data_IF_352183642687
#
_entry.id   IF_352183642687
#
_cell.length_a   1.000
_cell.length_b   1.000
_cell.length_c   1.000
_cell.angle_alpha   90.00
_cell.angle_beta   90.00
_cell.angle_gamma   90.00
#
_symmetry.space_group_name_H-M   'P 1'
#
loop_
_entity.id
_entity.type
_entity.pdbx_description
1 polymer ?
#
# COMPACT_ATOMS: atom_id res chain seq x y z
N UNK A 1 -31.53 14.26 46.96
CA UNK A 1 -30.20 14.75 45.74
C UNK A 1 -29.00 13.67 45.65
N UNK A 2 -29.40 14.11 44.29
CA UNK A 2 -28.90 14.79 43.19
C UNK A 2 -27.41 15.47 43.41
N UNK A 3 -26.45 14.88 42.35
CA UNK A 3 -25.85 15.98 41.57
C UNK A 3 -24.46 15.12 40.85
N UNK A 4 -24.93 14.21 39.75
CA UNK A 4 -24.37 15.20 38.38
C UNK A 4 -22.88 15.30 38.66
N UNK A 5 -21.94 15.17 37.62
CA UNK A 5 -20.48 14.97 37.26
C UNK A 5 -20.78 15.79 35.82
N UNK A 6 -19.62 16.32 35.60
CA UNK A 6 -19.97 17.50 34.40
C UNK A 6 -19.14 17.10 33.23
N UNK A 7 -19.51 17.27 32.42
CA UNK A 7 -18.99 17.64 30.27
C UNK A 7 -18.04 18.45 30.73
N UNK A 8 -17.05 18.09 30.34
CA UNK A 8 -15.90 19.41 29.62
C UNK A 8 -15.93 19.28 28.14
N UNK A 9 -15.90 20.82 27.55
CA UNK A 9 -15.68 20.83 26.17
C UNK A 9 -14.41 21.93 26.30
N UNK A 10 -14.28 21.41 25.45
CA UNK A 10 -12.46 22.24 24.85
C UNK A 10 -12.68 22.81 23.59
N UNK A 11 -12.73 24.63 23.74
CA UNK A 11 -12.65 25.31 22.95
C UNK A 11 -11.24 25.74 23.13
N UNK A 12 -11.13 25.70 21.45
CA UNK A 12 -9.77 26.16 21.06
C UNK A 12 -10.06 27.56 21.02
N UNK A 13 -8.50 28.17 21.46
CA UNK A 13 -8.19 29.81 21.34
C UNK A 13 -7.29 30.30 20.15
N UNK A 14 -7.38 30.99 19.50
CA UNK A 14 -6.90 31.53 18.28
C UNK A 14 -6.14 32.57 19.16
N UNK A 15 -4.92 32.65 18.59
CA UNK A 15 -4.29 34.37 19.21
C UNK A 15 -3.39 35.17 17.72
N UNK A 16 -3.97 36.12 17.89
CA UNK A 16 -3.59 37.25 16.88
C UNK A 16 -2.66 38.56 17.61
N UNK A 17 -1.27 38.41 17.43
CA UNK A 17 -0.90 40.02 17.44
C UNK A 17 0.50 40.01 16.60
N UNK A 18 0.53 41.10 15.87
CA UNK A 18 1.35 42.17 15.97
C UNK A 18 1.95 42.18 15.57
N UNK A 19 2.91 42.86 14.12
CA UNK A 19 4.25 43.77 13.54
C UNK A 19 4.75 43.99 14.95
N UNK A 20 5.92 44.44 14.55
CA UNK A 20 6.89 44.72 12.65
C UNK A 20 8.21 44.34 12.81
N UNK A 21 8.57 44.54 11.48
CA UNK A 21 9.94 43.77 10.65
C UNK A 21 11.06 44.72 11.37
N UNK A 22 12.24 43.90 10.88
CA UNK A 22 13.42 44.51 11.09
C UNK A 22 14.10 43.78 9.70
N UNK A 23 14.72 44.54 8.80
CA UNK A 23 15.22 44.62 7.76
C UNK A 23 17.15 44.05 7.91
N UNK A 24 17.22 43.01 7.57
CA UNK A 24 18.70 42.13 7.63
C UNK A 24 19.21 41.85 6.05
N UNK A 25 19.66 43.31 5.71
CA UNK A 25 20.23 43.01 4.58
C UNK A 25 21.34 42.07 4.01
N UNK A 26 21.38 41.20 2.74
CA UNK A 26 21.91 40.45 2.35
C UNK A 26 23.16 40.83 1.53
N UNK A 27 24.60 40.57 2.13
CA UNK A 27 25.35 40.58 1.11
C UNK A 27 25.48 40.19 -0.19
N UNK A 28 26.03 41.57 -1.05
CA UNK A 28 25.85 41.05 -2.61
C UNK A 28 27.15 40.25 -2.90
N UNK A 29 26.84 39.45 -3.92
CA UNK A 29 28.02 39.20 -4.60
C UNK A 29 28.97 39.90 -5.92
N UNK A 30 29.75 40.27 -6.15
CA UNK A 30 30.57 40.64 -7.40
C UNK A 30 31.64 40.17 -7.39
N UNK A 31 32.64 39.88 -9.11
CA UNK A 31 32.02 39.48 -10.17
C UNK A 31 32.87 38.45 -10.77
N UNK A 32 32.21 38.19 -11.85
CA UNK A 32 32.72 36.75 -12.63
C UNK A 32 34.13 37.60 -13.53
N UNK A 33 34.64 36.33 -13.49
CA UNK A 33 35.93 37.01 -13.90
C UNK A 33 36.30 35.53 -15.61
N UNK A 34 35.94 36.60 -16.25
CA UNK A 34 36.55 36.02 -17.38
C UNK A 34 36.80 34.87 -18.11
N UNK A 35 36.23 34.33 -19.12
CA UNK A 35 36.01 33.27 -20.46
C UNK A 35 37.16 33.90 -21.30
N UNK A 36 38.24 32.91 -21.91
CA UNK A 36 38.66 33.41 -22.90
C UNK A 36 38.31 32.55 -24.26
N UNK A 37 37.90 32.81 -25.92
CA UNK A 37 37.43 32.83 -26.73
C UNK A 37 37.70 31.64 -27.79
N UNK A 38 36.26 31.34 -28.71
CA UNK A 38 35.57 30.44 -29.88
C UNK A 38 37.40 30.33 -30.38
N UNK A 39 37.92 29.36 -30.70
CA UNK A 39 38.09 28.99 -32.39
C UNK A 39 37.74 27.93 -32.76
N UNK A 40 36.97 27.75 -33.92
CA UNK A 40 36.33 26.76 -35.07
C UNK A 40 37.71 26.31 -35.43
N UNK A 41 37.19 25.01 -35.47
CA UNK A 41 37.13 24.65 -37.35
C UNK A 41 36.49 23.71 -37.42
N UNK A 42 35.65 23.48 -38.94
CA UNK A 42 35.26 22.63 -39.13
C UNK A 42 36.14 21.42 -39.45
N UNK A 43 35.26 20.52 -39.44
CA UNK A 43 35.39 19.02 -40.43
C UNK A 43 33.74 18.22 -40.08
N UNK A 44 33.45 18.20 -41.29
CA UNK A 44 32.39 17.77 -41.65
C UNK A 44 32.27 15.44 -41.18
N UNK A 45 31.02 15.61 -40.73
CA UNK A 45 30.85 13.63 -40.12
C UNK A 45 30.55 13.06 -41.11
N UNK A 46 31.58 11.90 -41.37
CA UNK A 46 31.89 10.87 -42.18
C UNK A 46 30.60 9.57 -41.48
N UNK A 47 29.56 9.78 -41.82
CA UNK A 47 28.90 8.37 -41.06
C UNK A 47 29.47 7.33 -41.31
N UNK A 48 30.04 6.24 -40.86
CA UNK A 48 29.94 4.61 -40.61
C UNK A 48 28.62 4.09 -41.11
N UNK A 49 29.16 3.12 -42.09
CA UNK A 49 27.81 2.65 -43.13
C UNK A 49 26.66 1.72 -41.61
N UNK A 50 25.10 1.68 -42.06
CA UNK A 50 24.04 1.28 -40.92
C UNK A 50 24.82 0.04 -40.99
N UNK A 51 24.94 -0.42 -39.03
CA UNK A 51 25.05 -1.99 -38.99
C UNK A 51 23.66 -2.71 -39.17
N UNK A 52 23.54 -3.63 -40.12
CA UNK A 52 22.64 -4.50 -39.50
C UNK A 52 21.99 -4.63 -38.23
N UNK A 53 20.50 -4.70 -38.17
CA UNK A 53 19.79 -4.78 -36.81
C UNK A 53 19.86 -6.20 -36.71
N UNK A 54 20.65 -6.61 -35.55
CA UNK A 54 20.48 -7.64 -34.77
C UNK A 54 19.36 -8.16 -34.39
N UNK A 55 18.90 -9.27 -34.02
CA UNK A 55 17.49 -9.33 -33.25
C UNK A 55 17.16 -8.53 -31.83
N UNK A 56 16.32 -7.87 -31.74
CA UNK A 56 15.91 -7.45 -30.37
C UNK A 56 15.87 -8.55 -29.08
N UNK A 57 15.73 -8.02 -28.14
CA UNK A 57 15.79 -9.04 -26.83
C UNK A 57 14.21 -9.75 -26.71
N UNK A 58 14.74 -10.77 -27.33
CA UNK A 58 13.20 -12.16 -27.31
C UNK A 58 12.71 -11.71 -25.74
N UNK A 59 11.68 -11.43 -25.80
CA UNK A 59 10.76 -11.37 -24.79
C UNK A 59 10.77 -13.03 -24.23
N UNK A 60 11.06 -13.18 -23.23
CA UNK A 60 10.89 -14.46 -22.43
C UNK A 60 9.43 -14.85 -22.20
N UNK A 61 8.67 -16.20 -22.61
CA UNK A 61 7.32 -15.78 -22.30
C UNK A 61 7.43 -16.14 -21.01
N UNK A 62 6.16 -15.49 -20.85
CA UNK A 62 5.90 -15.30 -19.22
C UNK A 62 5.29 -17.07 -18.93
N UNK A 63 5.58 -17.77 -18.12
CA UNK A 63 5.70 -19.55 -18.16
C UNK A 63 4.18 -19.44 -18.17
N UNK A 64 3.08 -20.10 -19.32
CA UNK A 64 1.52 -20.04 -19.07
C UNK A 64 1.46 -20.78 -17.96
N UNK A 65 0.60 -20.24 -16.74
CA UNK A 65 -0.03 -20.44 -15.26
C UNK A 65 -0.75 -21.33 -15.85
N UNK A 66 -0.81 -22.37 -15.41
CA UNK A 66 -1.38 -24.05 -15.67
C UNK A 66 -3.00 -23.50 -15.05
N UNK A 67 -4.33 -23.76 -15.63
CA UNK A 67 -5.20 -23.28 -14.74
C UNK A 67 -5.68 -24.03 -14.07
N UNK A 68 -5.56 -24.16 -12.56
CA UNK A 68 -6.71 -25.26 -11.98
C UNK A 68 -7.30 -25.69 -12.83
N UNK A 69 -7.63 -26.79 -12.95
CA UNK A 69 -8.79 -27.61 -13.55
C UNK A 69 -10.13 -27.51 -12.56
N UNK A 70 -10.95 -27.32 -13.45
CA UNK A 70 -12.57 -26.92 -12.70
C UNK A 70 -13.16 -28.02 -12.34
N UNK A 71 -12.68 -28.17 -10.88
CA UNK A 71 -13.44 -28.55 -10.23
C UNK A 71 -13.25 -28.39 -9.05
N UNK A 72 -14.69 -27.79 -8.15
CA UNK A 72 -15.29 -27.25 -7.16
C UNK A 72 -14.93 -27.29 -5.68
N UNK A 73 -13.75 -28.37 -5.73
CA UNK A 73 -12.80 -28.60 -4.79
C UNK A 73 -11.34 -27.58 -4.84
N UNK A 74 -10.81 -27.47 -5.96
CA UNK A 74 -9.61 -26.75 -6.10
C UNK A 74 -9.51 -25.20 -5.46
N UNK A 75 -10.62 -24.16 -5.23
CA UNK A 75 -10.78 -23.17 -5.43
C UNK A 75 -11.17 -22.86 -4.06
N UNK A 76 -10.43 -23.37 -2.53
CA UNK A 76 -10.82 -22.85 -1.70
C UNK A 76 -10.14 -21.65 -0.87
N UNK A 77 -10.35 -21.31 0.03
CA UNK A 77 -9.61 -19.60 0.51
C UNK A 77 -8.09 -20.04 1.23
N UNK A 78 -8.35 -21.56 1.45
CA UNK A 78 -6.83 -22.34 1.83
C UNK A 78 -5.70 -22.28 0.95
N UNK A 79 -6.56 -22.91 -0.35
CA UNK A 79 -6.02 -23.09 -1.45
C UNK A 79 -5.18 -22.00 -2.18
N UNK A 80 -6.27 -20.38 -1.94
CA UNK A 80 -5.60 -18.89 -2.09
C UNK A 80 -4.52 -18.81 -1.83
N UNK A 81 -4.12 -18.65 -0.07
CA UNK A 81 -3.16 -18.72 0.77
C UNK A 81 -2.36 -19.19 0.49
N UNK A 82 -2.24 -21.01 0.54
CA UNK A 82 -1.50 -21.25 -0.56
C UNK A 82 -0.58 -21.44 -1.78
N UNK A 83 -1.24 -20.93 -2.70
CA UNK A 83 -0.77 -20.30 -3.69
C UNK A 83 0.22 -18.81 -4.01
N UNK A 84 0.18 -18.36 -2.32
CA UNK A 84 1.33 -17.02 -2.40
C UNK A 84 2.55 -16.96 -2.46
N UNK A 85 2.88 -16.54 -3.38
CA UNK A 85 5.07 -17.24 -3.13
C UNK A 85 6.04 -15.70 -2.67
N UNK A 86 6.54 -16.17 -1.89
CA UNK A 86 7.10 -15.14 -1.05
C UNK A 86 7.94 -15.26 -1.86
N UNK A 87 8.72 -15.38 -3.57
CA UNK A 87 9.47 -15.01 -4.18
C UNK A 87 9.06 -14.00 -4.92
N UNK A 88 8.12 -13.56 -4.95
CA UNK A 88 7.08 -12.61 -6.24
C UNK A 88 7.11 -11.85 -5.44
N UNK A 89 6.97 -12.29 -3.90
CA UNK A 89 6.47 -10.52 -2.62
C UNK A 89 7.91 -10.12 -2.96
N UNK A 90 9.13 -10.83 -2.89
CA UNK A 90 10.25 -10.73 -2.75
C UNK A 90 10.99 -9.91 -3.97
N UNK A 91 9.92 -9.83 -5.36
CA UNK A 91 10.50 -9.53 -6.71
C UNK A 91 10.11 -8.24 -6.63
N UNK A 92 8.95 -8.03 -6.37
CA UNK A 92 8.23 -6.83 -6.25
C UNK A 92 9.25 -5.75 -5.04
N UNK A 93 9.44 -6.70 -4.18
CA UNK A 93 10.11 -5.29 -2.95
C UNK A 93 11.39 -4.86 -3.79
N UNK A 94 12.06 -5.53 -4.35
CA UNK A 94 12.96 -5.01 -4.85
C UNK A 94 12.78 -4.19 -5.68
N UNK A 95 12.06 -4.46 -7.07
CA UNK A 95 11.45 -3.20 -7.85
C UNK A 95 11.36 -2.07 -7.31
N UNK A 96 10.20 -1.85 -6.04
CA UNK A 96 9.89 -0.88 -5.67
C UNK A 96 11.18 -0.19 -5.01
N UNK A 97 11.62 -1.01 -4.30
CA UNK A 97 13.17 -0.12 -3.35
C UNK A 97 14.27 0.00 -4.60
N UNK A 98 14.07 -0.18 -5.58
CA UNK A 98 15.36 -0.01 -6.64
C UNK A 98 14.78 1.35 -6.85
N UNK A 99 13.56 2.20 -6.96
CA UNK A 99 13.56 3.54 -7.42
C UNK A 99 14.27 4.90 -7.07
N UNK A 100 14.79 4.50 -5.97
CA UNK A 100 15.37 5.15 -5.33
C UNK A 100 14.49 5.90 -4.23
N UNK A 101 14.01 6.41 -4.46
CA UNK A 101 12.55 7.36 -3.30
C UNK A 101 11.19 7.10 -4.06
N UNK A 102 10.30 6.63 -3.28
CA UNK A 102 8.67 6.67 -3.74
C UNK A 102 8.31 7.80 -2.56
N UNK A 103 8.71 8.86 -2.50
CA UNK A 103 8.14 10.15 -2.04
C UNK A 103 7.77 10.60 -2.86
N UNK A 104 6.47 11.64 -3.24
CA UNK A 104 6.15 11.91 -3.99
C UNK A 104 6.65 13.16 -4.88
N UNK A 105 7.61 13.83 -4.15
CA UNK A 105 8.19 15.08 -4.65
C UNK A 105 9.23 14.30 -5.36
N UNK A 106 9.45 13.18 -5.52
CA UNK A 106 10.87 12.57 -5.57
C UNK A 106 10.61 12.01 -7.54
N UNK A 107 11.42 11.90 -8.17
CA UNK A 107 11.15 11.42 -9.78
C UNK A 107 11.36 10.12 -9.55
N UNK A 108 11.53 9.17 -8.37
CA UNK A 108 11.34 7.65 -8.21
C UNK A 108 9.66 7.58 -7.82
N UNK A 109 8.88 7.95 -7.41
CA UNK A 109 7.74 7.98 -7.15
C UNK A 109 6.79 7.39 -8.63
N UNK A 110 7.38 8.41 -9.81
CA UNK A 110 6.63 8.02 -10.81
C UNK A 110 6.82 7.04 -11.54
N UNK A 111 8.01 6.19 -11.31
CA UNK A 111 8.51 5.16 -11.67
C UNK A 111 7.74 3.70 -11.12
N UNK A 112 7.87 4.36 -9.77
CA UNK A 112 6.93 3.32 -8.65
C UNK A 112 5.35 3.20 -9.00
N UNK A 113 4.89 4.36 -9.51
CA UNK A 113 3.43 4.18 -9.75
C UNK A 113 3.12 3.78 -11.49
N UNK A 114 4.55 3.48 -12.17
CA UNK A 114 4.42 2.75 -13.26
C UNK A 114 4.77 1.60 -13.07
N UNK A 115 5.43 0.85 -12.41
CA UNK A 115 5.58 -0.43 -11.91
C UNK A 115 4.50 -0.99 -11.34
N UNK A 116 3.99 -0.57 -10.68
CA UNK A 116 2.64 -0.59 -10.06
C UNK A 116 1.40 -0.98 -11.35
N UNK A 117 1.38 -0.15 -12.17
CA UNK A 117 0.27 -0.08 -12.99
C UNK A 117 0.44 -1.03 -13.72
N UNK A 118 1.78 -1.20 -14.47
CA UNK A 118 2.23 -2.64 -15.27
C UNK A 118 2.04 -3.85 -14.45
N UNK A 119 2.27 -3.80 -13.60
CA UNK A 119 1.89 -5.11 -13.12
C UNK A 119 0.57 -5.71 -12.86
N UNK A 120 -0.11 -4.80 -12.38
CA UNK A 120 -1.78 -4.88 -12.38
C UNK A 120 -2.74 -4.94 -13.80
N UNK A 121 -1.81 -4.42 -15.22
CA UNK A 121 -2.36 -4.36 -16.27
C UNK A 121 -1.71 -5.59 -17.03
N UNK A 122 -0.95 -6.37 -16.61
CA UNK A 122 -0.76 -7.69 -17.02
C UNK A 122 -1.58 -8.37 -16.34
N UNK A 123 -2.81 -8.07 -15.55
CA UNK A 123 -3.70 -9.10 -14.85
C UNK A 123 -5.67 -8.43 -15.39
N UNK A 124 -5.04 -7.50 -16.20
CA UNK A 124 -6.44 -7.43 -16.84
C UNK A 124 -7.05 -7.84 -17.51
N UNK A 125 -6.24 -9.06 -18.66
CA UNK A 125 -7.18 -10.04 -19.02
C UNK A 125 -7.82 -11.23 -18.11
N UNK A 126 -6.98 -10.82 -16.32
CA UNK A 126 -8.18 -12.24 -15.52
C UNK A 126 -9.15 -11.10 -15.16
N UNK A 127 -9.30 -9.97 -15.81
CA UNK A 127 -10.54 -8.83 -15.36
C UNK A 127 -10.35 -8.18 -14.28
N UNK A 128 -9.58 -8.25 -13.87
CA UNK A 128 -9.11 -7.00 -12.74
C UNK A 128 -9.23 -5.52 -13.84
N UNK A 129 -9.92 -4.36 -13.03
CA UNK A 129 -9.94 -3.41 -13.97
C UNK A 129 -9.03 -2.12 -12.80
N UNK A 130 -8.23 -1.74 -13.71
CA UNK A 130 -7.02 -0.87 -12.82
C UNK A 130 -7.62 0.78 -13.07
N UNK A 131 -7.48 1.46 -12.36
CA UNK A 131 -8.24 2.79 -11.98
C UNK A 131 -7.22 3.50 -11.08
N UNK A 132 -7.34 5.20 -11.13
CA UNK A 132 -6.33 5.99 -10.31
C UNK A 132 -7.39 7.12 -10.21
N UNK A 133 -7.21 7.72 -8.74
CA UNK A 133 -7.44 8.94 -8.30
C UNK A 133 -6.48 10.05 -7.77
N UNK A 134 -7.00 10.83 -8.50
CA UNK A 134 -5.44 11.86 -8.10
C UNK A 134 -6.18 13.47 -7.58
N UNK A 135 -5.54 13.35 -6.93
CA UNK A 135 -5.55 14.49 -5.79
C UNK A 135 -4.50 15.80 -5.70
N UNK A 136 -4.62 16.52 -4.94
CA UNK A 136 -2.96 17.57 -4.36
C UNK A 136 -3.58 18.15 -3.17
N UNK A 137 -2.47 17.52 -2.39
CA UNK A 137 -1.78 17.95 -0.82
C UNK A 137 -1.23 18.91 -0.46
N UNK A 138 -1.39 20.25 -0.28
CA UNK A 138 -0.35 21.13 -0.09
C UNK A 138 0.79 22.00 -1.26
N UNK A 139 -0.23 21.23 -2.81
CA UNK A 139 0.79 21.40 -3.79
C UNK A 139 1.81 20.36 -4.43
N UNK A 140 1.30 19.37 -3.44
CA UNK A 140 1.97 17.57 -3.86
C UNK A 140 1.16 17.04 -4.35
N UNK A 141 1.32 16.91 -5.72
CA UNK A 141 0.42 15.78 -6.59
C UNK A 141 0.22 13.93 -6.15
N UNK A 142 -0.69 13.65 -5.83
CA UNK A 142 -0.90 12.48 -5.44
C UNK A 142 -1.70 11.28 -6.32
N UNK A 143 -1.68 10.16 -5.97
CA UNK A 143 -2.27 9.05 -7.32
C UNK A 143 -2.50 7.99 -6.55
N UNK A 144 -3.24 7.77 -6.15
CA UNK A 144 -4.19 7.09 -5.65
C UNK A 144 -4.48 5.38 -6.64
N UNK A 145 -3.76 3.90 -6.75
CA UNK A 145 -4.09 3.31 -7.68
C UNK A 145 -5.23 1.89 -7.13
N UNK A 146 -5.92 2.14 -7.55
CA UNK A 146 -6.72 0.67 -7.31
C UNK A 146 -6.50 -0.13 -8.45
N UNK A 147 -6.63 -1.68 -7.93
CA UNK A 147 -7.23 -2.54 -8.91
C UNK A 147 -8.17 -3.49 -8.40
N UNK A 148 -9.52 -3.89 -9.43
CA UNK A 148 -10.76 -4.52 -8.96
C UNK A 148 -11.16 -5.70 -9.74
N UNK A 149 -11.44 -6.40 -9.14
CA UNK A 149 -12.31 -7.43 -9.63
C UNK A 149 -13.90 -7.98 -9.39
N UNK A 150 -14.55 -7.33 -9.79
CA UNK A 150 -16.30 -8.07 -9.67
C UNK A 150 -16.32 -9.21 -9.22
N UNK A 151 -16.94 -9.69 -8.59
CA UNK A 151 -17.80 -11.18 -8.13
C UNK A 151 -18.09 -11.50 -9.46
N UNK A 152 -17.68 -13.10 -9.62
CA UNK A 152 -18.58 -13.40 -10.69
C UNK A 152 -19.79 -13.76 -11.03
N UNK A 153 -20.34 -12.76 -11.83
CA UNK A 153 -21.71 -12.72 -12.56
C UNK A 153 -21.75 -13.85 -14.08
N UNK A 154 -22.83 -15.14 -13.43
CA UNK A 154 -23.14 -16.31 -13.89
C UNK A 154 -22.65 -16.42 -15.79
N UNK A 155 -22.68 -15.15 -16.31
CA UNK A 155 -22.70 -14.98 -17.65
C UNK A 155 -20.96 -14.96 -18.18
N UNK A 156 -20.31 -15.67 -16.94
CA UNK A 156 -18.64 -16.10 -17.10
C UNK A 156 -19.16 -17.88 -16.74
N UNK A 157 -19.34 -17.96 -15.80
CA UNK A 157 -19.17 -19.57 -15.85
C UNK A 157 -20.06 -20.48 -16.02
N UNK A 158 -20.43 -20.21 -17.34
CA UNK A 158 -21.52 -21.16 -18.06
C UNK A 158 -22.57 -22.04 -17.33
N UNK A 159 -22.99 -21.22 -15.65
CA UNK A 159 -23.83 -21.79 -15.12
C UNK A 159 -24.64 -21.63 -15.38
N UNK A 160 -26.06 -22.75 -15.21
CA UNK A 160 -27.18 -22.48 -15.56
C UNK A 160 -28.19 -21.54 -13.95
N UNK A 161 -26.97 -21.24 -13.16
CA UNK A 161 -27.61 -20.82 -12.31
C UNK A 161 -27.64 -19.17 -12.69
N UNK A 162 -28.92 -18.50 -12.38
CA UNK A 162 -29.23 -17.02 -12.62
C UNK A 162 -27.96 -16.12 -11.77
N UNK A 163 -27.33 -15.08 -12.34
CA UNK A 163 -26.18 -14.41 -11.64
C UNK A 163 -26.37 -13.63 -10.57
N UNK A 164 -25.40 -13.75 -9.78
CA UNK A 164 -25.87 -12.77 -8.58
C UNK A 164 -25.90 -11.43 -8.90
N UNK A 165 -26.66 -10.82 -8.09
CA UNK A 165 -26.45 -9.23 -8.51
C UNK A 165 -25.16 -8.75 -8.65
N UNK A 166 -25.07 -7.51 -9.22
CA UNK A 166 -23.78 -6.88 -9.09
C UNK A 166 -23.55 -6.70 -7.95
N UNK A 167 -22.06 -6.86 -7.12
CA UNK A 167 -21.44 -6.95 -6.19
C UNK A 167 -22.19 -5.76 -5.39
N UNK A 168 -23.26 -5.84 -4.80
CA UNK A 168 -23.78 -4.32 -4.03
C UNK A 168 -22.83 -4.08 -2.97
N UNK A 169 -21.75 -4.61 -2.22
CA UNK A 169 -21.13 -4.50 -1.33
C UNK A 169 -19.15 -4.56 -1.84
N UNK A 170 -18.41 -4.02 -1.68
CA UNK A 170 -16.99 -3.99 -1.65
C UNK A 170 -16.12 -4.45 -0.43
N UNK A 171 -15.03 -5.16 -0.74
CA UNK A 171 -14.25 -5.77 0.48
C UNK A 171 -12.95 -4.72 -0.12
N UNK A 172 -12.50 -3.89 0.82
CA UNK A 172 -11.11 -3.22 0.37
C UNK A 172 -9.84 -3.84 1.20
N UNK A 173 -8.57 -4.02 0.56
CA UNK A 173 -7.08 -4.54 0.64
C UNK A 173 -6.41 -3.30 0.36
N UNK A 174 -5.42 -2.86 1.36
CA UNK A 174 -4.72 -1.77 1.02
C UNK A 174 -3.74 -1.92 2.02
N UNK A 175 -2.64 -1.10 0.91
CA UNK A 175 -1.37 -0.59 1.53
C UNK A 175 -0.61 0.89 0.88
N UNK A 176 -0.08 1.27 1.61
CA UNK A 176 0.29 2.68 0.17
C UNK A 176 1.50 2.40 0.19
N UNK A 177 2.21 2.96 -0.95
CA UNK A 177 2.89 2.46 -1.86
C UNK A 177 4.09 4.04 -2.06
N UNK A 178 3.85 4.84 -1.48
CA UNK A 178 5.00 6.00 -1.24
C UNK A 178 6.08 5.82 -0.02
N UNK A 179 6.54 6.54 -0.13
CA UNK A 179 7.95 6.60 1.23
C UNK A 179 8.60 7.66 1.68
N UNK A 180 8.40 7.83 2.86
CA UNK A 180 9.44 8.74 3.65
C UNK A 180 10.90 8.22 4.26
N UNK A 181 12.44 8.97 4.26
CA UNK A 181 13.05 8.78 5.04
C UNK A 181 13.03 10.09 5.96
N UNK A 182 12.45 11.00 6.59
CA UNK A 182 12.33 12.13 7.46
C UNK A 182 13.15 12.00 8.72
N UNK A 183 13.33 10.49 9.17
CA UNK A 183 13.91 10.80 10.62
C UNK A 183 15.08 10.17 10.46
N UNK A 184 15.73 10.66 8.98
CA UNK A 184 17.70 10.95 8.70
C UNK A 184 17.78 12.37 8.66
N UNK A 185 18.71 12.78 9.45
CA UNK A 185 19.34 13.86 9.54
C UNK A 185 19.15 14.63 8.00
N UNK A 186 18.78 15.60 7.60
CA UNK A 186 18.89 16.74 6.52
C UNK A 186 18.65 15.86 5.17
N UNK A 187 17.92 14.92 5.11
CA UNK A 187 17.04 14.11 3.79
C UNK A 187 15.80 15.03 3.60
N UNK A 188 16.07 15.33 2.09
CA UNK A 188 15.72 16.10 1.05
C UNK A 188 14.73 15.30 0.48
N UNK A 189 13.24 15.40 0.42
CA UNK A 189 12.58 14.75 0.10
C UNK A 189 12.29 14.21 -1.72
N UNK A 190 12.98 15.68 -2.46
CA UNK A 190 12.72 15.80 -3.70
C UNK A 190 14.36 14.94 -4.36
N UNK A 191 14.95 14.67 -3.57
CA UNK A 191 16.42 14.23 -4.42
C UNK A 191 17.29 13.00 -3.63
N UNK A 192 17.12 12.55 -2.18
CA UNK A 192 17.89 11.52 -1.23
C UNK A 192 16.66 10.76 -1.61
N UNK A 193 17.62 9.59 -1.30
CA UNK A 193 16.89 8.14 -1.34
C UNK A 193 15.84 8.01 -0.01
N UNK A 194 15.14 7.25 -0.02
CA UNK A 194 14.15 6.51 0.91
C UNK A 194 13.36 5.17 0.25
N UNK A 195 14.36 4.17 1.14
CA UNK A 195 14.10 2.87 0.07
C UNK A 195 12.69 2.06 0.51
N UNK A 196 11.90 2.57 1.69
CA UNK A 196 11.07 2.69 2.05
C UNK A 196 10.42 0.76 2.16
N UNK A 197 11.85 0.14 2.44
CA UNK A 197 11.68 -1.05 2.19
C UNK A 197 10.22 -2.23 2.66
N UNK A 198 10.55 -1.92 4.56
CA UNK A 198 9.64 -2.81 5.30
C UNK A 198 8.04 -1.61 5.53
N UNK A 199 8.24 -0.56 5.04
CA UNK A 199 7.44 0.80 5.23
C UNK A 199 7.53 1.38 3.78
N UNK A 200 6.24 1.36 3.01
CA UNK A 200 5.83 -0.09 2.57
C UNK A 200 5.85 -0.54 1.38
N UNK A 201 6.85 -0.96 1.14
CA UNK A 201 7.32 -2.09 -0.09
C UNK A 201 6.36 -3.39 0.58
N UNK A 202 6.77 -3.89 1.58
CA UNK A 202 6.37 -4.89 2.23
C UNK A 202 4.57 -5.40 1.81
N UNK A 203 4.21 -4.39 2.37
CA UNK A 203 2.45 -4.87 1.81
C UNK A 203 2.57 -4.26 0.06
N UNK A 204 2.46 -3.38 0.00
CA UNK A 204 2.65 -2.84 -1.44
C UNK A 204 2.37 -4.26 -2.38
N UNK A 205 4.25 -4.66 -1.88
CA UNK A 205 4.35 -5.94 -2.58
C UNK A 205 3.50 -7.22 -2.36
N UNK A 206 2.98 -7.41 -1.22
CA UNK A 206 1.58 -8.32 -0.89
C UNK A 206 0.39 -8.30 -1.84
N UNK A 207 0.02 -7.03 -1.63
CA UNK A 207 -1.17 -6.90 -2.42
C UNK A 207 -1.14 -7.34 -4.02
N UNK A 208 0.32 -6.82 -4.50
CA UNK A 208 0.46 -7.17 -5.88
C UNK A 208 0.49 -8.82 -6.26
N UNK A 209 1.18 -9.13 -5.01
CA UNK A 209 0.72 -11.45 -5.28
C UNK A 209 -0.57 -11.37 -4.87
N UNK A 210 -1.08 -10.38 -4.19
CA UNK A 210 -2.94 -11.20 -3.93
C UNK A 210 -3.39 -10.98 -5.27
N UNK A 211 -3.28 -9.45 -6.61
CA UNK A 211 -3.62 -9.64 -7.71
C UNK A 211 -3.40 -11.15 -8.27
N UNK A 212 -2.61 -11.56 -8.68
CA UNK A 212 -2.36 -12.61 -9.27
C UNK A 212 -2.58 -14.08 -8.67
N UNK A 213 -2.69 -13.99 -7.24
CA UNK A 213 -3.33 -15.49 -6.76
C UNK A 213 -4.65 -15.37 -7.02
N UNK A 214 -5.51 -14.02 -6.63
CA UNK A 214 -6.48 -14.60 -7.41
C UNK A 214 -7.35 -14.56 -8.35
N UNK A 215 -6.53 -14.19 -9.02
CA UNK A 215 -6.81 -14.17 -10.62
C UNK A 215 -6.24 -16.03 -10.86
N UNK A 216 -5.76 -16.78 -9.95
CA UNK A 216 -5.47 -17.97 -10.78
C UNK A 216 -6.54 -18.71 -9.15
N UNK A 217 -7.20 -18.75 -8.35
CA UNK A 217 -7.68 -19.18 -7.82
C UNK A 217 -8.90 -18.38 -7.13
N UNK A 218 -9.55 -17.93 -7.38
CA UNK A 218 -10.51 -17.09 -6.02
C UNK A 218 -11.45 -16.36 -6.83
N UNK A 219 -11.18 -15.84 -8.16
CA UNK A 219 -12.48 -14.72 -9.12
C UNK A 219 -13.47 -15.52 -9.05
N UNK A 220 -14.12 -17.20 -9.45
CA UNK A 220 -15.88 -17.37 -9.25
C UNK A 220 -15.93 -17.65 -7.96
N UNK A 221 -15.31 -17.49 -7.06
CA UNK A 221 -16.61 -17.67 -5.64
C UNK A 221 -16.47 -15.96 -5.42
N UNK A 222 -16.43 -15.55 -5.30
CA UNK A 222 -16.29 -13.85 -5.19
C UNK A 222 -17.65 -13.57 -5.40
N UNK A 223 -18.50 -12.89 -4.21
CA UNK A 223 -20.26 -11.95 -4.05
C UNK A 223 -19.76 -10.47 -4.07
N UNK A 224 -18.70 -10.47 -3.41
CA UNK A 224 -18.22 -8.75 -2.98
C UNK A 224 -17.09 -8.30 -4.31
N UNK A 225 -17.21 -7.29 -4.51
CA UNK A 225 -15.97 -6.40 -5.44
C UNK A 225 -14.95 -6.48 -4.94
N UNK A 226 -13.60 -7.44 -4.90
CA UNK A 226 -12.28 -6.99 -3.64
C UNK A 226 -11.63 -5.77 -4.90
N UNK A 227 -11.40 -4.34 -3.78
CA UNK A 227 -10.55 -3.98 -4.16
C UNK A 227 -9.18 -3.61 -3.86
N UNK A 228 -8.50 -4.08 -4.64
CA UNK A 228 -6.70 -3.70 -3.74
C UNK A 228 -6.36 -2.47 -3.96
N UNK A 229 -5.92 -1.52 -3.07
CA UNK A 229 -6.07 -0.13 -2.92
C UNK A 229 -4.28 0.39 -2.71
N UNK A 230 -3.87 0.82 -3.35
CA UNK A 230 -2.78 1.25 -3.60
C UNK A 230 -2.73 3.20 -2.81
N UNK A 231 -2.41 3.26 -1.77
CA UNK A 231 -2.31 4.92 -1.32
C UNK A 231 -1.26 5.31 -1.98
N UNK A 232 -1.48 6.13 -1.75
CA UNK A 232 0.05 7.80 -1.81
C UNK A 232 -0.33 9.16 -1.14
N UNK A 233 0.68 9.49 -0.38
CA UNK A 233 0.97 10.40 0.49
C UNK A 233 0.14 9.20 1.86
N UNK A 234 0.51 8.41 2.20
CA UNK A 234 0.32 8.12 3.59
C UNK A 234 1.47 8.76 4.60
N UNK A 235 2.17 8.98 4.31
CA UNK A 235 3.70 9.48 4.66
C UNK A 235 3.39 11.20 4.61
N UNK A 236 2.26 11.78 4.17
CA UNK A 236 1.78 12.51 4.61
C UNK A 236 0.67 13.17 5.42
N UNK A 237 0.50 12.26 6.45
CA UNK A 237 -0.96 11.78 7.21
C UNK A 237 -1.91 11.63 6.26
N UNK A 238 -2.03 10.05 6.08
CA UNK A 238 -2.96 9.74 5.12
C UNK A 238 -3.71 10.36 4.10
N UNK A 239 -3.02 11.07 3.41
CA UNK A 239 -3.97 11.91 2.12
C UNK A 239 -3.95 11.38 1.13
N UNK A 240 -4.00 10.29 0.64
CA UNK A 240 -4.41 9.60 -0.09
C UNK A 240 -5.73 9.14 -0.10
N UNK A 241 -5.49 8.25 1.27
CA UNK A 241 -6.70 7.31 1.65
C UNK A 241 -8.32 8.36 2.26
N UNK A 242 -7.93 9.61 3.11
CA UNK A 242 -8.51 10.59 3.31
C UNK A 242 -9.14 11.28 2.21
N UNK A 243 -8.73 11.62 0.97
CA UNK A 243 -9.25 12.11 -0.33
C UNK A 243 -9.76 11.12 -0.81
N UNK A 244 -9.54 9.72 -0.94
CA UNK A 244 -10.30 8.54 -1.33
C UNK A 244 -11.79 8.98 -0.31
N UNK A 245 -11.56 8.37 0.86
CA UNK A 245 -13.15 8.38 1.85
C UNK A 245 -13.98 9.85 1.43
N UNK A 246 -12.96 10.84 1.43
CA UNK A 246 -13.88 12.14 1.47
C UNK A 246 -14.65 12.29 -0.17
N UNK A 247 -14.45 10.99 -1.14
CA UNK A 247 -14.88 11.54 -2.63
C UNK A 247 -16.20 10.16 -2.47
N UNK A 248 -15.82 9.10 -1.88
CA UNK A 248 -17.05 8.38 -1.79
C UNK A 248 -18.60 8.29 -1.32
N UNK A 249 -19.40 7.85 -2.02
CA UNK A 249 -20.63 8.43 -2.44
C UNK A 249 -21.60 7.40 -0.72
N UNK A 250 -22.74 8.33 -0.22
CA UNK A 250 -23.00 7.49 1.16
C UNK A 250 -24.45 7.03 0.15
N UNK A 251 -24.98 5.66 1.28
CA UNK A 251 -24.18 5.17 1.94
C UNK A 251 -23.01 4.09 1.01
N UNK A 252 -22.30 3.91 2.00
CA UNK A 252 -20.94 3.57 1.96
C UNK A 252 -21.50 1.79 1.18
N UNK A 253 -20.20 1.40 0.22
CA UNK A 253 -20.79 -0.16 -0.15
C UNK A 253 -19.59 -0.66 -0.03
N UNK A 254 -18.62 -0.10 1.57
CA UNK A 254 -17.50 -1.17 2.12
C UNK A 254 -17.92 -1.90 3.05
N UNK A 255 -18.07 -3.41 3.29
CA UNK A 255 -17.98 -4.27 4.30
C UNK A 255 -16.71 -3.99 5.18
N UNK A 256 -16.00 -3.67 4.55
CA UNK A 256 -14.21 -3.94 5.39
C UNK A 256 -13.15 -3.31 4.49
N UNK A 257 -12.19 -2.15 5.37
CA UNK A 257 -10.84 -2.17 4.61
C UNK A 257 -10.16 -2.57 5.30
N UNK A 258 -9.26 -3.48 5.07
CA UNK A 258 -7.95 -4.17 5.60
C UNK A 258 -6.69 -3.62 5.15
N UNK A 259 -6.01 -2.45 5.92
CA UNK A 259 -4.69 -1.97 5.75
C UNK A 259 -3.87 -3.04 5.92
N UNK A 260 -2.46 -3.28 5.63
CA UNK A 260 -1.37 -3.98 5.09
C UNK A 260 -0.21 -2.99 5.52
N UNK A 261 0.40 -2.91 6.65
CA UNK A 261 1.64 -1.67 7.10
C UNK A 261 2.46 -2.11 7.57
N UNK A 262 4.04 -2.15 7.10
CA UNK A 262 5.24 -2.50 7.91
C UNK A 262 4.95 -3.96 8.45
N UNK A 263 5.35 -4.68 7.59
CA UNK A 263 4.66 -6.29 8.19
C UNK A 263 5.79 -7.42 7.81
N UNK A 264 7.38 -7.01 7.53
CA UNK A 264 8.65 -7.58 7.16
C UNK A 264 9.68 -7.40 8.66
N UNK A 265 9.36 -6.51 9.21
CA UNK A 265 10.49 -6.47 10.19
C UNK A 265 10.00 -7.02 11.70
N UNK A 266 10.72 -8.11 12.40
CA UNK A 266 10.20 -8.83 13.68
C UNK A 266 11.08 -9.83 14.10
N UNK A 267 12.56 -9.40 14.39
CA UNK A 267 13.36 -10.95 14.49
C UNK A 267 13.01 -11.71 15.90
N UNK A 268 12.20 -11.20 16.81
CA UNK A 268 12.19 -11.69 17.69
C UNK A 268 11.02 -12.84 18.00
N UNK A 269 9.56 -12.17 17.04
CA UNK A 269 8.56 -12.99 17.10
C UNK A 269 8.03 -12.81 15.81
N UNK A 270 6.79 -13.48 15.58
CA UNK A 270 6.07 -13.51 14.21
C UNK A 270 4.74 -12.88 14.86
N UNK A 271 5.03 -11.65 15.26
CA UNK A 271 3.70 -10.29 16.08
C UNK A 271 2.77 -9.63 14.94
N UNK A 272 2.06 -9.57 14.81
CA UNK A 272 1.11 -8.40 14.23
C UNK A 272 0.27 -7.97 15.65
N UNK A 273 0.27 -6.53 15.28
CA UNK A 273 -0.79 -5.56 16.20
C UNK A 273 -1.97 -5.06 15.21
N UNK A 274 -3.20 -5.75 15.73
CA UNK A 274 -4.09 -5.70 14.77
C UNK A 274 -5.05 -4.16 15.10
N UNK A 275 -5.00 -2.55 14.41
CA UNK A 275 -6.09 -1.52 14.89
C UNK A 275 -6.80 -1.35 14.26
N UNK A 276 -7.64 -1.66 15.10
CA UNK A 276 -9.51 -1.32 14.88
C UNK A 276 -10.08 0.00 15.20
N UNK A 277 -11.04 0.13 14.22
CA UNK A 277 -11.54 1.84 14.70
C UNK A 277 -13.06 1.49 14.77
N UNK A 278 -13.72 2.50 15.75
CA UNK A 278 -15.15 2.20 16.21
C UNK A 278 -15.69 0.87 16.74
N UNK A 279 -16.83 0.47 17.36
CA UNK A 279 -17.70 -0.35 17.35
C UNK A 279 -18.00 -1.18 16.17
N UNK A 280 -18.12 -0.89 15.00
CA UNK A 280 -18.17 -1.00 13.77
C UNK A 280 -17.42 -2.24 13.19
N UNK A 281 -16.31 -1.66 14.23
CA UNK A 281 -14.90 -3.10 13.42
C UNK A 281 -14.49 -3.97 14.34
N UNK A 282 -15.53 -4.61 15.22
CA UNK A 282 -15.11 -5.27 15.96
C UNK A 282 -15.64 -6.40 16.17
N UNK A 283 -16.35 -6.76 14.05
CA UNK A 283 -16.76 -8.12 13.79
C UNK A 283 -15.60 -8.62 13.03
N UNK A 284 -14.85 -7.17 12.45
CA UNK A 284 -13.60 -7.48 11.30
C UNK A 284 -12.73 -7.99 12.17
N UNK A 285 -12.37 -7.51 13.47
CA UNK A 285 -11.39 -8.17 14.16
C UNK A 285 -11.37 -9.39 15.07
N UNK A 286 -13.02 -9.78 15.07
CA UNK A 286 -13.45 -10.92 15.06
C UNK A 286 -12.98 -12.32 14.07
N UNK A 287 -13.13 -11.18 12.86
CA UNK A 287 -13.38 -12.52 11.76
C UNK A 287 -11.53 -12.39 11.69
N UNK A 288 -10.46 -11.45 11.54
CA UNK A 288 -9.19 -11.42 11.26
C UNK A 288 -8.45 -12.66 12.67
N UNK A 289 -8.94 -12.61 13.82
CA UNK A 289 -8.62 -13.29 14.67
C UNK A 289 -8.90 -14.92 14.57
N UNK A 290 -10.11 -15.19 14.16
CA UNK A 290 -10.56 -16.30 13.47
C UNK A 290 -9.96 -17.04 12.24
N UNK A 291 -9.70 -15.77 11.45
CA UNK A 291 -8.89 -16.59 10.54
C UNK A 291 -7.35 -16.91 10.34
N UNK A 292 -6.79 -16.35 11.23
CA UNK A 292 -5.73 -16.90 12.03
C UNK A 292 -6.00 -18.14 12.25
N UNK A 293 -7.01 -18.34 13.22
CA UNK A 293 -6.88 -19.87 14.14
C UNK A 293 -7.58 -21.17 12.88
N UNK A 294 -8.94 -20.32 12.15
CA UNK A 294 -9.20 -21.57 11.04
C UNK A 294 -8.44 -21.72 10.16
N UNK A 295 -7.19 -20.98 9.48
CA UNK A 295 -5.84 -21.66 8.42
C UNK A 295 -4.90 -21.96 9.32
N UNK A 296 -4.54 -22.03 10.51
CA UNK A 296 -3.57 -22.28 11.04
C UNK A 296 -2.47 -21.43 10.85
N UNK A 297 -2.81 -20.26 10.17
CA UNK A 297 -1.68 -18.99 10.04
C UNK A 297 -0.32 -19.07 11.41
N UNK A 298 -0.55 -18.97 12.46
CA UNK A 298 0.52 -18.92 13.30
C UNK A 298 1.23 -17.78 13.30
N UNK A 299 0.03 -16.53 13.38
CA UNK A 299 1.11 -15.04 13.81
C UNK A 299 0.44 -15.66 15.38
N UNK A 300 1.42 -14.81 16.05
CA UNK A 300 2.09 -14.84 17.86
C UNK A 300 2.70 -14.53 18.06
N UNK A 301 2.72 -12.88 18.81
CA UNK A 301 1.15 -12.38 19.16
C UNK A 301 0.58 -11.74 18.13
N UNK A 302 -1.06 -11.81 18.63
CA UNK A 302 -1.83 -11.60 17.81
C UNK A 302 -2.67 -9.93 18.25
N UNK A 303 -2.41 -9.35 18.70
CA UNK A 303 -2.73 -8.35 19.80
C UNK A 303 -3.56 -7.26 19.02
N UNK A 304 -4.63 -7.49 19.42
CA UNK A 304 -5.92 -6.63 19.15
C UNK A 304 -6.12 -5.03 19.95
N UNK A 305 -5.67 -3.91 19.20
CA UNK A 305 -5.50 -2.67 19.92
C UNK A 305 -7.00 -2.07 19.29
N UNK A 306 -7.89 -1.39 20.18
CA UNK A 306 -8.70 -0.50 19.59
C UNK A 306 -8.00 0.91 20.17
N UNK A 307 -8.04 1.81 18.28
CA UNK A 307 -7.44 2.67 17.78
C UNK A 307 -8.11 4.13 18.07
N UNK A 308 -8.43 4.47 19.68
CA UNK A 308 -9.82 5.26 20.15
C UNK A 308 -9.22 6.50 19.65
N UNK A 309 -7.70 6.96 20.11
CA UNK A 309 -7.66 8.77 20.42
C UNK A 309 -7.27 9.37 19.52
N UNK A 310 -7.30 8.79 17.84
CA UNK A 310 -7.06 8.98 16.41
C UNK A 310 -5.69 9.33 16.39
N UNK A 311 -4.83 9.36 17.23
CA UNK A 311 -3.51 9.39 17.04
C UNK A 311 -2.70 8.29 16.42
N UNK A 312 -4.05 7.09 15.91
CA UNK A 312 -2.90 6.04 14.19
C UNK A 312 -3.21 6.62 13.43
N UNK A 313 -2.04 7.06 12.92
CA UNK A 313 -1.52 7.22 11.50
C UNK A 313 -1.54 6.02 10.37
N UNK A 314 -2.54 5.63 9.82
CA UNK A 314 -2.27 4.65 8.70
C UNK A 314 -3.40 5.02 8.14
N UNK A 315 -3.59 4.77 6.76
CA UNK A 315 -5.19 4.46 5.94
C UNK A 315 -5.91 3.77 6.32
N UNK A 316 -5.71 2.88 6.99
CA UNK A 316 -7.17 2.03 7.74
C UNK A 316 -8.19 3.42 8.44
N UNK A 317 -7.52 4.60 8.86
CA UNK A 317 -7.76 5.21 10.14
C UNK A 317 -8.86 6.34 9.51
N UNK A 318 -8.63 7.08 7.96
CA UNK A 318 -9.91 7.58 7.53
C UNK A 318 -11.48 6.50 7.36
N UNK A 319 -11.18 5.77 6.70
CA UNK A 319 -12.45 4.65 6.92
C UNK A 319 -13.18 4.54 8.00
N UNK A 320 -12.06 4.33 8.91
CA UNK A 320 -12.63 3.84 10.83
C UNK A 320 -13.96 5.35 10.84
N UNK A 321 -12.90 6.59 10.96
CA UNK A 321 -13.89 7.73 11.44
C UNK A 321 -14.79 8.06 10.45
N UNK A 322 -14.86 7.51 9.31
CA UNK A 322 -16.09 7.55 8.18
C UNK A 322 -17.13 6.50 8.72
N UNK A 323 -16.86 6.04 9.39
CA UNK A 323 -18.35 4.55 10.48
C UNK A 323 -18.05 3.17 9.37
N UNK A 324 -16.67 3.08 8.07
CA UNK A 324 -16.63 1.96 7.70
C UNK A 324 -15.85 1.16 8.64
N UNK A 325 -15.99 -0.23 8.39
CA UNK A 325 -15.26 -1.14 9.30
C UNK A 325 -13.93 -1.23 8.83
N UNK A 326 -12.91 -1.08 9.47
CA UNK A 326 -11.89 -0.54 8.84
C UNK A 326 -10.46 -1.46 10.07
N UNK A 327 -9.45 -2.12 9.78
CA UNK A 327 -8.54 -2.89 10.31
C UNK A 327 -7.22 -2.57 9.84
N UNK A 328 -6.24 -1.98 10.46
CA UNK A 328 -4.88 -2.40 9.94
C UNK A 328 -4.15 -3.37 11.07
N UNK A 329 -2.93 -4.25 9.81
CA UNK A 329 -2.37 -5.22 10.43
C UNK A 329 -0.96 -4.55 10.12
N UNK A 330 -0.09 -4.45 11.49
CA UNK A 330 0.99 -4.24 11.32
C UNK A 330 1.89 -5.07 12.20
N UNK A 331 3.61 -5.12 12.31
CA UNK A 331 4.17 -5.77 13.08
C UNK A 331 4.26 -4.93 14.40
N UNK A 332 3.63 -3.84 14.64
CA UNK A 332 4.03 -3.30 16.15
C UNK A 332 3.49 -1.69 15.95
N UNK A 333 2.41 -1.02 16.17
CA UNK A 333 2.07 0.16 16.99
C UNK A 333 2.90 0.88 18.08
N UNK A 334 3.52 1.36 18.55
CA UNK A 334 4.20 2.17 19.33
C UNK A 334 5.29 1.39 19.75
N UNK A 335 5.69 1.81 21.04
CA UNK A 335 7.48 1.23 21.45
C UNK A 335 7.61 0.20 21.64
N UNK A 336 8.51 -0.33 22.07
CA UNK A 336 9.16 -1.22 21.88
C UNK A 336 9.35 -2.48 23.81
N UNK A 337 8.94 -3.78 23.52
CA UNK A 337 8.75 -4.39 24.35
C UNK A 337 9.29 -5.84 24.06
N UNK A 338 9.43 -6.95 24.93
CA UNK A 338 10.28 -8.36 24.94
C UNK A 338 9.64 -9.06 23.41
N UNK A 339 8.61 -8.54 22.88
CA UNK A 339 8.03 -9.19 21.78
C UNK A 339 8.87 -8.28 20.63
N UNK A 340 8.86 -7.28 20.34
CA UNK A 340 9.44 -6.63 19.52
C UNK A 340 10.77 -5.19 19.60
N UNK A 341 11.46 -5.27 18.89
CA UNK A 341 12.83 -5.07 19.42
C UNK A 341 12.86 -2.97 19.28
N UNK A 342 11.78 -2.90 18.45
CA UNK A 342 11.19 -1.46 17.75
C UNK A 342 12.22 -1.45 16.26
N UNK A 343 11.77 -1.07 15.20
CA UNK A 343 11.88 -1.36 14.15
C UNK A 343 12.54 0.11 13.57
N UNK A 344 14.21 0.11 13.91
CA UNK A 344 14.98 1.06 14.05
C UNK A 344 15.10 1.97 13.02
N UNK A 345 14.75 1.35 11.39
CA UNK A 345 14.94 1.93 10.15
C UNK A 345 13.62 1.96 9.59
N UNK A 346 13.04 2.14 9.70
CA UNK A 346 11.48 2.96 9.55
C UNK A 346 11.35 4.43 9.37
N UNK A 347 11.08 4.87 8.01
CA UNK A 347 11.29 6.35 7.85
C UNK A 347 13.14 6.87 7.61
N UNK A 348 14.54 5.91 7.54
CA UNK A 348 14.98 6.34 7.16
C UNK A 348 15.86 5.72 5.93
N UNK A 349 16.57 6.24 5.60
CA UNK A 349 17.78 6.03 4.42
C UNK A 349 18.21 4.07 4.40
N UNK A 350 17.72 4.07 5.79
CA UNK A 350 18.12 2.38 5.52
C UNK A 350 17.26 1.49 5.99
N UNK A 351 15.85 1.59 5.57
CA UNK A 351 14.95 1.38 5.27
C UNK A 351 14.95 0.04 3.99
N UNK A 352 16.02 -1.02 4.21
CA UNK A 352 16.29 -1.44 2.59
C UNK A 352 16.01 -2.67 2.63
N UNK A 353 15.86 -3.74 1.72
CA UNK A 353 15.69 -5.10 1.56
C UNK A 353 16.46 -5.93 2.62
N UNK A 354 17.51 -5.94 2.64
CA UNK A 354 18.55 -6.43 3.32
C UNK A 354 17.66 -6.90 5.38
N UNK A 355 16.88 -5.36 5.59
CA UNK A 355 16.36 -5.02 7.26
C UNK A 355 14.87 -5.81 7.27
N UNK A 356 14.22 -6.52 5.64
CA UNK A 356 13.39 -7.49 6.03
C UNK A 356 13.89 -8.76 7.14
N UNK A 357 14.09 -8.55 8.14
CA UNK A 357 14.40 -9.11 9.14
C UNK A 357 13.69 -10.36 9.63
N UNK A 358 12.25 -10.52 9.59
CA UNK A 358 11.48 -11.76 9.22
C UNK A 358 10.12 -11.55 8.14
N UNK A 359 11.06 -12.52 6.96
CA UNK A 359 9.73 -12.76 5.87
C UNK A 359 8.85 -14.14 6.34
N UNK A 360 9.24 -14.53 7.54
CA UNK A 360 8.29 -15.68 7.73
C UNK A 360 6.73 -15.02 8.47
N UNK A 361 7.04 -13.99 8.97
CA UNK A 361 6.11 -12.73 9.51
C UNK A 361 5.21 -11.86 8.13
N UNK A 362 6.16 -11.83 7.14
CA UNK A 362 5.59 -11.09 6.17
C UNK A 362 4.95 -12.11 5.19
N UNK A 363 5.02 -13.63 5.26
CA UNK A 363 4.07 -14.09 4.65
C UNK A 363 2.93 -14.81 5.52
N UNK A 364 3.10 -14.82 6.62
CA UNK A 364 1.93 -14.69 7.82
C UNK A 364 0.96 -13.92 7.37
N UNK A 365 1.90 -12.51 7.46
CA UNK A 365 0.41 -11.13 7.62
C UNK A 365 -0.07 -11.18 6.39
N UNK A 366 0.56 -11.81 4.72
CA UNK A 366 0.40 -11.78 3.84
C UNK A 366 -1.14 -12.84 3.81
N UNK A 367 -0.90 -13.97 4.11
CA UNK A 367 -1.58 -15.01 4.32
C UNK A 367 -2.87 -14.49 4.90
N UNK A 368 -2.85 -13.95 6.30
CA UNK A 368 -3.74 -13.67 7.09
C UNK A 368 -5.15 -12.46 6.64
N UNK A 369 -4.41 -11.01 5.87
CA UNK A 369 -5.07 -10.51 4.90
C UNK A 369 -5.97 -11.34 4.19
N UNK A 370 -5.26 -11.74 3.10
CA UNK A 370 -5.80 -12.72 2.12
C UNK A 370 -7.19 -13.61 2.38
N UNK A 371 -7.03 -14.01 3.64
CA UNK A 371 -7.95 -15.13 4.16
C UNK A 371 -9.02 -14.05 4.51
N UNK A 372 -8.68 -13.46 5.31
CA UNK A 372 -9.89 -12.38 5.99
C UNK A 372 -10.60 -12.06 4.47
N UNK A 373 -10.02 -11.24 3.90
CA UNK A 373 -10.60 -10.19 2.72
C UNK A 373 -11.24 -11.74 1.92
N UNK A 374 -10.78 -12.88 1.73
CA UNK A 374 -11.80 -13.49 0.64
C UNK A 374 -12.87 -14.24 1.52
N UNK A 375 -12.68 -14.06 2.98
CA UNK A 375 -14.15 -15.17 3.30
C UNK A 375 -14.92 -13.84 3.68
N UNK A 376 -14.68 -12.23 3.80
CA UNK A 376 -15.51 -11.18 3.54
C UNK A 376 -16.37 -11.11 2.19
N UNK A 377 -15.53 -11.71 0.80
CA UNK A 377 -15.50 -11.32 -0.40
C UNK A 377 -16.92 -12.24 -0.64
N UNK A 378 -16.58 -13.62 -0.12
CA UNK A 378 -16.75 -15.01 -0.62
C UNK A 378 -18.55 -14.77 0.39
N UNK A 379 -19.17 -14.09 1.29
CA UNK A 379 -19.91 -14.34 2.16
C UNK A 379 -20.84 -12.81 1.81
#
# INVERSE_FOLDING_TARGET
>A
MRLVGAVLVLLFVASACGRPAVVLEAPSPAPAGNAPPAGSPSSTPSFPPAASSGPGPSVAPVPSLTPCQRELACNTVANAIAAIDPAKMNDHLIALTSVGSRDPRHPGHAKAVAYIKEQLGALAYYGWTIESQRTVYQGIPLENIFASIEGASAASSGSAIPPPPPATTWVLVSAHYDSTANRTPGWRPAADPAPGADDNATGTAALLEFARVVSITSREQLRSRLVLAFFDGEELFFKGSAAYVASLAKPYKYKAAINLDMVGFNPLADRLDLLWYTSASAELRDRVLRANQTYGIGVSPLNAQFAADGNTIMDAAPFGIAGIPSIALCQRYGENDATFPGNYTFHTIADTPDKITNKRLWLKAAKLTLATALELARS
#
